data_IF_752873651091
#
_entry.id   IF_752873651091
#
_cell.length_a   1.000
_cell.length_b   1.000
_cell.length_c   1.000
_cell.angle_alpha   90.00
_cell.angle_beta   90.00
_cell.angle_gamma   90.00
#
_symmetry.space_group_name_H-M   'P 1'
#
loop_
_entity.id
_entity.type
_entity.pdbx_description
1 polymer ?
#
# COMPACT_ATOMS: atom_id res chain seq x y z
N UNK A 1 5.08 33.65 -11.51
CA UNK A 1 6.05 32.59 -11.22
C UNK A 1 5.97 31.47 -12.02
N UNK A 2 7.20 31.25 -12.72
CA UNK A 2 7.20 30.21 -13.29
C UNK A 2 8.05 29.18 -12.68
N UNK A 3 7.45 27.61 -12.02
CA UNK A 3 8.16 26.34 -11.75
C UNK A 3 8.75 25.74 -12.52
N UNK A 4 9.71 25.26 -13.08
CA UNK A 4 10.21 23.88 -13.63
C UNK A 4 10.58 22.93 -13.21
N UNK A 5 10.16 21.76 -13.59
CA UNK A 5 10.39 20.40 -13.42
C UNK A 5 10.75 19.40 -14.17
N UNK A 6 11.10 18.50 -14.18
CA UNK A 6 11.24 16.88 -14.87
C UNK A 6 10.50 16.18 -14.78
N UNK A 7 9.36 16.62 -13.51
CA UNK A 7 8.33 15.40 -13.09
C UNK A 7 7.11 16.34 -13.84
N UNK A 8 6.73 15.46 -14.92
CA UNK A 8 5.47 15.63 -15.49
C UNK A 8 4.49 14.93 -15.03
N UNK A 9 4.61 14.14 -13.61
CA UNK A 9 3.40 13.45 -13.04
C UNK A 9 2.83 14.75 -11.65
N UNK A 10 4.14 15.48 -11.36
CA UNK A 10 3.78 16.60 -10.66
C UNK A 10 2.77 17.91 -11.21
N UNK A 11 3.29 18.18 -12.33
CA UNK A 11 2.95 18.65 -13.47
C UNK A 11 0.94 18.18 -13.27
N UNK A 12 1.08 17.55 -13.79
CA UNK A 12 -0.08 16.94 -14.04
C UNK A 12 -1.29 16.92 -12.82
N UNK A 13 -0.54 16.38 -11.83
CA UNK A 13 -1.20 16.17 -10.36
C UNK A 13 -2.09 17.73 -10.41
N UNK A 14 -1.24 18.81 -10.22
CA UNK A 14 -1.50 19.85 -9.75
C UNK A 14 -2.09 20.91 -10.79
N UNK A 15 -2.15 20.27 -12.18
CA UNK A 15 -2.85 21.11 -13.05
C UNK A 15 -4.09 20.25 -14.44
N UNK A 16 -3.54 19.47 -15.29
CA UNK A 16 -4.82 19.10 -15.89
C UNK A 16 -5.43 17.99 -15.24
N UNK A 17 -5.12 17.21 -13.71
CA UNK A 17 -5.91 16.47 -13.66
C UNK A 17 -6.43 16.90 -12.36
N UNK A 18 -6.01 18.05 -11.58
CA UNK A 18 -6.58 18.35 -10.22
C UNK A 18 -8.05 18.75 -9.97
N UNK A 19 -8.71 18.81 -11.26
CA UNK A 19 -10.12 19.55 -10.77
C UNK A 19 -10.69 17.77 -10.73
N UNK A 20 -10.41 16.89 -11.12
CA UNK A 20 -10.80 15.52 -11.35
C UNK A 20 -10.37 14.82 -10.04
N UNK A 21 -9.33 14.89 -9.70
CA UNK A 21 -9.03 14.52 -8.06
C UNK A 21 -9.56 14.78 -7.36
N UNK A 22 -9.44 16.77 -7.20
CA UNK A 22 -10.24 16.94 -6.07
C UNK A 22 -11.52 16.65 -6.19
N UNK A 23 -12.50 16.56 -7.46
CA UNK A 23 -13.92 16.02 -7.28
C UNK A 23 -14.31 14.65 -7.15
N UNK A 24 -13.42 13.53 -7.18
CA UNK A 24 -13.21 12.18 -6.04
C UNK A 24 -12.81 12.49 -4.97
N UNK A 25 -12.26 13.75 -4.72
CA UNK A 25 -11.66 13.66 -3.25
C UNK A 25 -10.56 13.12 -2.74
N UNK A 26 -9.54 12.92 -4.17
CA UNK A 26 -8.33 12.02 -3.89
C UNK A 26 -8.28 10.40 -3.12
N UNK A 27 -9.83 10.22 -4.00
CA UNK A 27 -10.08 8.56 -3.07
C UNK A 27 -9.01 7.70 -3.71
N UNK A 28 -8.11 7.17 -2.97
CA UNK A 28 -7.43 5.24 -3.70
C UNK A 28 -6.09 6.37 -4.02
N UNK A 29 -5.67 8.02 -4.45
CA UNK A 29 -4.07 8.26 -4.79
C UNK A 29 -3.34 8.09 -3.68
N UNK A 30 -1.89 7.96 -4.54
CA UNK A 30 -1.01 8.68 -3.24
C UNK A 30 -0.53 9.61 -3.06
N UNK A 31 0.21 10.03 -2.30
CA UNK A 31 0.54 11.23 -1.75
C UNK A 31 -0.05 12.21 -1.58
N UNK A 32 -1.41 11.85 -1.02
CA UNK A 32 -2.51 13.04 -0.92
C UNK A 32 -2.47 14.05 -0.64
N UNK A 33 -1.87 14.37 1.22
CA UNK A 33 -1.69 15.08 1.75
C UNK A 33 -0.49 15.92 1.81
N UNK A 34 0.73 15.59 0.92
CA UNK A 34 1.50 16.05 -0.25
C UNK A 34 1.11 17.06 -1.17
N UNK A 35 -0.07 16.54 -1.78
CA UNK A 35 -0.54 16.82 -3.35
C UNK A 35 -1.59 18.28 -2.68
N UNK A 36 -2.19 18.15 -1.77
CA UNK A 36 -3.34 18.78 -0.76
C UNK A 36 -2.28 20.37 -0.15
N UNK A 37 -1.39 20.02 0.19
CA UNK A 37 -0.66 21.16 0.45
C UNK A 37 -0.23 22.02 -0.37
N UNK A 38 0.44 21.44 -1.44
CA UNK A 38 0.94 21.90 -2.33
C UNK A 38 -0.31 22.68 -3.31
N UNK A 39 -1.20 22.25 -3.53
CA UNK A 39 -2.09 22.50 -3.88
C UNK A 39 -2.86 24.11 -3.56
N UNK A 40 -3.35 24.04 -2.01
CA UNK A 40 -3.16 24.98 -1.48
C UNK A 40 -2.35 25.85 -1.18
N UNK A 41 -0.85 26.06 -0.89
CA UNK A 41 0.13 27.02 -1.34
C UNK A 41 -0.08 27.67 -2.48
N UNK A 42 -0.07 26.84 -3.68
CA UNK A 42 -0.41 27.51 -4.94
C UNK A 42 -1.52 28.35 -4.72
N UNK A 43 -2.95 28.07 -4.57
CA UNK A 43 -3.71 28.81 -4.33
C UNK A 43 -3.86 30.06 -3.62
N UNK A 44 -3.26 29.92 -2.47
CA UNK A 44 -2.36 30.91 -1.25
C UNK A 44 -2.24 32.28 -2.13
N UNK A 45 -1.40 32.54 -3.17
CA UNK A 45 -0.57 33.13 -3.53
C UNK A 45 -1.56 34.20 -4.49
N UNK A 46 -1.31 35.63 -4.33
CA UNK A 46 -2.11 36.39 -4.82
C UNK A 46 -2.06 36.35 -6.65
N UNK A 47 -0.85 36.10 -7.03
CA UNK A 47 -0.17 35.87 -8.58
C UNK A 47 -0.28 34.36 -9.20
N UNK A 48 -1.00 34.35 -10.55
CA UNK A 48 -0.44 32.88 -11.04
C UNK A 48 1.03 32.44 -11.27
N UNK A 49 0.70 30.74 -11.24
CA UNK A 49 2.04 30.09 -11.18
C UNK A 49 2.13 29.71 -12.42
N UNK A 50 2.77 29.34 -12.97
CA UNK A 50 3.41 28.83 -14.71
C UNK A 50 3.96 27.53 -14.45
N UNK A 51 3.55 26.28 -14.82
CA UNK A 51 4.92 25.24 -14.63
C UNK A 51 5.39 24.71 -15.93
N UNK A 52 6.28 24.73 -16.30
CA UNK A 52 7.17 24.75 -17.53
C UNK A 52 7.81 23.20 -17.12
N UNK A 53 7.59 22.19 -18.16
CA UNK A 53 8.13 20.71 -18.02
C UNK A 53 9.64 21.31 -18.84
N UNK A 54 10.42 20.52 -18.00
CA UNK A 54 12.28 20.58 -18.40
C UNK A 54 12.49 19.33 -18.45
N UNK A 55 13.24 18.80 -19.74
CA UNK A 55 13.92 17.17 -19.53
C UNK A 55 14.82 16.92 -18.85
N UNK A 56 14.76 16.07 -18.38
CA UNK A 56 15.92 15.74 -16.55
C UNK A 56 16.92 15.28 -17.62
N UNK A 57 18.33 15.63 -16.80
CA UNK A 57 19.51 15.09 -17.49
C UNK A 57 19.62 15.58 -18.79
N UNK A 58 19.40 17.11 -19.18
CA UNK A 58 19.73 17.33 -20.43
C UNK A 58 20.55 19.08 -20.90
N UNK A 59 21.46 19.15 -19.30
CA UNK A 59 21.94 20.32 -19.17
C UNK A 59 21.60 21.68 -18.70
N UNK A 60 20.23 21.59 -18.35
CA UNK A 60 19.40 22.38 -17.63
C UNK A 60 19.92 23.00 -16.22
N UNK A 61 20.73 23.80 -15.98
CA UNK A 61 21.69 23.90 -15.17
C UNK A 61 21.09 24.56 -13.36
N UNK A 62 19.61 24.71 -13.72
CA UNK A 62 18.42 25.33 -12.17
C UNK A 62 18.08 23.87 -12.02
N UNK A 63 18.00 22.61 -13.36
CA UNK A 63 17.27 21.46 -12.61
C UNK A 63 18.45 20.51 -12.23
N UNK A 64 19.50 20.64 -12.91
CA UNK A 64 20.56 19.78 -12.32
C UNK A 64 20.98 20.57 -10.87
N UNK A 65 21.04 21.31 -10.46
CA UNK A 65 21.17 21.81 -9.80
C UNK A 65 20.39 21.34 -8.34
N UNK A 66 18.93 21.27 -8.82
CA UNK A 66 17.91 20.93 -8.11
C UNK A 66 17.79 19.24 -8.12
N UNK A 67 18.47 18.77 -8.64
CA UNK A 67 18.35 17.19 -8.86
C UNK A 67 19.65 17.04 -7.75
N UNK A 68 21.14 17.40 -8.00
CA UNK A 68 22.19 17.58 -7.04
C UNK A 68 21.68 17.67 -5.44
N UNK A 69 20.95 19.26 -5.51
CA UNK A 69 20.05 19.34 -3.35
C UNK A 69 19.48 17.89 -3.02
N UNK A 70 18.62 17.71 -4.43
CA UNK A 70 17.58 16.42 -3.95
C UNK A 70 18.66 15.61 -3.46
N UNK A 71 19.68 15.23 -4.50
CA UNK A 71 20.35 13.85 -3.68
C UNK A 71 21.68 14.05 -2.77
N UNK A 72 21.55 14.78 -2.20
CA UNK A 72 21.94 15.45 -0.91
C UNK A 72 21.41 15.56 0.25
N UNK A 73 20.04 15.88 -0.16
CA UNK A 73 18.71 15.56 0.96
C UNK A 73 18.72 14.09 1.30
N UNK A 74 18.71 13.24 0.04
CA UNK A 74 18.61 12.05 0.76
C UNK A 74 19.61 10.73 1.36
N UNK A 75 20.92 11.43 1.82
CA UNK A 75 22.19 11.44 2.29
C UNK A 75 21.97 11.99 3.35
N UNK A 76 20.92 12.70 4.05
CA UNK A 76 20.71 13.31 5.32
C UNK A 76 20.52 12.59 6.72
N UNK A 77 20.84 12.09 7.60
CA UNK A 77 20.61 11.90 8.47
C UNK A 77 19.78 11.82 9.25
N UNK A 78 18.90 12.91 9.12
CA UNK A 78 17.41 13.53 9.47
C UNK A 78 16.79 13.85 8.53
N UNK A 79 15.51 13.59 8.43
CA UNK A 79 14.42 13.73 7.24
C UNK A 79 14.04 15.64 7.22
N UNK A 80 14.32 16.33 6.86
CA UNK A 80 13.93 17.55 6.99
C UNK A 80 11.89 17.68 7.46
N UNK A 81 11.87 18.59 8.34
CA UNK A 81 10.51 18.40 8.58
C UNK A 81 10.03 19.67 7.55
N UNK A 82 8.50 18.90 6.93
CA UNK A 82 7.77 20.19 5.61
C UNK A 82 6.70 20.05 6.61
N UNK A 83 6.17 21.91 6.46
CA UNK A 83 4.77 21.61 7.07
C UNK A 83 3.86 21.25 6.04
N UNK A 84 2.89 20.44 5.99
CA UNK A 84 1.62 20.63 5.55
C UNK A 84 0.36 21.26 6.17
N UNK A 85 0.24 21.94 6.98
CA UNK A 85 -1.27 22.75 7.09
C UNK A 85 -1.54 23.33 6.44
N UNK A 86 -3.24 22.73 6.00
CA UNK A 86 -3.88 23.62 4.93
C UNK A 86 -4.63 24.81 5.76
N UNK A 87 -4.84 26.27 5.38
CA UNK A 87 -5.93 26.84 5.60
C UNK A 87 -6.94 26.29 5.51
N UNK A 88 -8.43 26.53 6.96
CA UNK A 88 -9.41 26.01 6.68
C UNK A 88 -10.33 25.84 5.44
N UNK A 89 -10.21 27.10 4.54
CA UNK A 89 -10.96 27.51 3.68
C UNK A 89 -10.24 27.08 2.15
N UNK A 90 -9.24 26.46 2.43
CA UNK A 90 -8.58 25.59 1.28
C UNK A 90 -8.57 24.18 1.76
N UNK A 91 -9.32 23.33 2.66
CA UNK A 91 -9.15 22.36 2.62
C UNK A 91 -10.45 21.43 2.25
N UNK A 92 -10.11 20.54 1.47
CA UNK A 92 -11.50 19.72 0.81
C UNK A 92 -11.84 18.68 1.85
N UNK A 93 -13.16 18.82 2.19
CA UNK A 93 -13.85 17.88 3.20
C UNK A 93 -13.95 16.60 2.64
N UNK A 94 -13.81 15.58 1.46
CA UNK A 94 -14.22 14.74 0.47
C UNK A 94 -14.41 14.82 -0.68
N UNK A 95 -14.86 14.20 -1.44
CA UNK A 95 -15.45 13.70 -2.96
C UNK A 95 -16.97 14.04 -2.89
N UNK A 96 -17.23 14.68 -4.66
CA UNK A 96 -18.27 15.33 -4.47
C UNK A 96 -19.24 14.66 -4.93
N UNK A 97 -20.29 14.76 -4.55
CA UNK A 97 -21.55 13.77 -4.62
C UNK A 97 -21.80 13.19 -6.07
N UNK A 98 -21.56 14.33 -7.17
CA UNK A 98 -21.84 14.16 -8.92
C UNK A 98 -20.78 13.43 -8.83
N UNK A 99 -19.62 13.28 -8.56
CA UNK A 99 -18.30 12.41 -8.75
C UNK A 99 -18.10 11.03 -8.58
N UNK A 100 -18.77 10.91 -7.62
CA UNK A 100 -18.60 9.47 -6.49
C UNK A 100 -19.46 8.95 -7.05
N UNK A 101 -18.63 7.03 -7.81
CA UNK A 101 -19.38 6.13 -8.51
C UNK A 101 -19.19 5.38 -7.13
N UNK A 102 -20.10 4.20 -7.16
CA UNK A 102 -20.60 2.87 -6.52
C UNK A 102 -19.02 2.57 -6.08
N UNK A 103 -18.18 2.42 -7.35
CA UNK A 103 -16.73 2.07 -7.22
C UNK A 103 -15.53 2.77 -6.20
N UNK A 104 -16.26 4.13 -6.24
CA UNK A 104 -15.16 5.04 -5.75
C UNK A 104 -15.07 4.98 -4.58
N UNK A 105 -17.11 5.18 -3.92
CA UNK A 105 -17.71 4.67 -2.14
C UNK A 105 -17.33 3.41 -1.88
N UNK A 106 -16.75 2.22 -2.70
CA UNK A 106 -16.44 1.46 -1.81
C UNK A 106 -15.26 1.30 -1.93
N UNK A 107 -14.33 2.02 -2.40
CA UNK A 107 -12.61 2.19 -2.64
C UNK A 107 -12.82 2.75 -1.03
N UNK A 108 -13.52 4.41 -0.88
CA UNK A 108 -13.06 4.74 0.26
C UNK A 108 -13.45 4.30 1.54
N UNK A 109 -14.31 3.32 1.48
CA UNK A 109 -14.89 2.47 2.53
C UNK A 109 -14.21 1.19 2.59
N UNK A 110 -13.38 0.69 1.94
CA UNK A 110 -12.72 0.00 2.34
C UNK A 110 -11.28 0.13 2.72
N UNK A 111 -10.50 1.45 2.37
CA UNK A 111 -9.27 2.01 2.81
C UNK A 111 -9.79 2.49 4.06
N UNK A 112 -10.81 3.04 4.46
CA UNK A 112 -11.35 3.80 5.87
C UNK A 112 -11.17 2.07 6.92
N UNK A 113 -11.69 0.96 5.89
CA UNK A 113 -11.96 -0.40 6.98
C UNK A 113 -10.67 -0.88 7.23
N UNK A 114 -9.46 -1.03 6.52
CA UNK A 114 -8.34 -1.35 6.36
C UNK A 114 -7.45 -0.60 7.52
N UNK A 115 -7.36 0.51 7.10
CA UNK A 115 -6.70 1.49 8.13
C UNK A 115 -7.29 1.02 9.87
N UNK A 116 -8.21 0.49 10.48
CA UNK A 116 -9.43 -0.03 11.46
C UNK A 116 -8.37 -2.08 11.51
N UNK A 117 -8.16 -2.59 10.59
CA UNK A 117 -8.16 -3.98 10.73
C UNK A 117 -6.84 -4.59 11.53
N UNK A 118 -6.90 -5.03 12.48
CA UNK A 118 -5.76 -5.45 13.04
C UNK A 118 -5.24 -6.50 12.13
N UNK A 119 -3.70 -6.90 12.13
CA UNK A 119 -3.08 -7.79 11.40
C UNK A 119 -3.55 -9.25 12.29
N UNK A 120 -4.30 -10.46 11.30
CA UNK A 120 -4.12 -11.45 11.94
C UNK A 120 -2.37 -12.33 12.39
N UNK A 121 -2.03 -12.26 14.09
CA UNK A 121 -0.99 -12.85 14.14
C UNK A 121 -0.40 -14.45 13.43
N UNK A 122 -1.23 -15.03 13.31
CA UNK A 122 -1.26 -16.24 12.25
C UNK A 122 -0.61 -15.97 11.00
N UNK A 123 -1.61 -15.21 10.66
CA UNK A 123 -0.87 -14.91 8.78
C UNK A 123 -0.36 -14.00 9.03
N UNK A 124 0.17 -13.13 10.18
CA UNK A 124 1.43 -12.50 9.91
C UNK A 124 2.89 -13.20 10.23
N UNK A 125 2.77 -14.03 10.84
CA UNK A 125 3.68 -15.38 11.39
C UNK A 125 3.96 -16.33 9.93
N UNK A 126 2.84 -16.66 9.43
CA UNK A 126 3.23 -17.74 7.82
C UNK A 126 3.59 -16.69 7.11
N UNK A 127 3.10 -15.46 6.97
CA UNK A 127 4.12 -14.47 5.51
C UNK A 127 5.62 -14.61 6.24
N UNK A 128 5.56 -14.28 7.29
CA UNK A 128 7.31 -13.73 7.84
C UNK A 128 8.23 -15.08 7.87
N UNK A 129 7.30 -16.36 8.15
CA UNK A 129 7.71 -17.69 7.45
C UNK A 129 8.40 -17.77 6.44
N UNK A 130 7.77 -17.56 5.08
CA UNK A 130 7.92 -17.38 3.70
C UNK A 130 8.55 -16.74 3.19
N UNK A 131 8.85 -15.21 3.81
CA UNK A 131 9.42 -14.22 3.35
C UNK A 131 11.16 -14.68 3.76
N UNK A 132 11.31 -15.14 5.35
CA UNK A 132 12.63 -16.02 5.03
C UNK A 132 13.06 -17.26 4.92
N UNK A 133 11.98 -17.88 4.56
CA UNK A 133 12.06 -19.02 3.38
C UNK A 133 12.37 -18.85 1.69
N UNK A 134 11.92 -17.47 1.04
CA UNK A 134 12.57 -16.99 0.33
C UNK A 134 13.60 -16.53 0.02
N UNK A 135 13.78 -15.44 1.04
CA UNK A 135 14.97 -14.94 1.37
C UNK A 135 16.07 -15.86 1.03
N UNK A 136 16.49 -17.06 2.09
CA UNK A 136 17.05 -18.20 2.53
C UNK A 136 17.77 -19.15 0.63
N UNK A 137 16.61 -19.58 0.32
CA UNK A 137 16.50 -20.23 -1.38
C UNK A 137 16.70 -19.37 -2.52
N UNK A 138 16.52 -17.94 -2.07
CA UNK A 138 16.37 -17.31 -3.44
C UNK A 138 17.91 -15.78 -3.77
N UNK A 139 17.73 -16.12 -1.98
CA UNK A 139 18.83 -14.51 -1.82
C UNK A 139 18.08 -13.35 -2.06
N UNK A 140 16.94 -13.05 -2.29
CA UNK A 140 15.91 -11.87 -2.43
C UNK A 140 14.69 -11.40 -1.46
N UNK A 141 15.26 -9.97 -0.95
CA UNK A 141 14.36 -9.77 0.04
C UNK A 141 12.88 -9.45 -1.03
N UNK A 142 11.65 -10.32 -0.52
CA UNK A 142 10.25 -9.83 -0.75
C UNK A 142 9.57 -8.92 0.15
N UNK A 143 8.53 -8.81 -0.05
CA UNK A 143 7.54 -8.06 0.58
C UNK A 143 6.32 -8.34 0.87
N UNK A 144 5.78 -8.66 2.59
CA UNK A 144 4.40 -9.55 2.29
C UNK A 144 3.25 -8.92 0.73
N UNK A 145 3.18 -7.71 0.56
CA UNK A 145 2.21 -7.12 -0.22
C UNK A 145 2.89 -8.30 -2.04
N UNK A 146 3.86 -8.40 -2.11
CA UNK A 146 4.34 -8.54 -3.11
C UNK A 146 4.21 -10.56 -3.23
N UNK A 147 4.13 -10.86 -1.70
CA UNK A 147 3.79 -12.66 -1.78
C UNK A 147 2.48 -12.26 -2.29
N UNK A 148 1.55 -11.34 -1.87
CA UNK A 148 0.04 -11.77 -1.81
C UNK A 148 -0.33 -11.39 -3.44
N UNK A 149 0.72 -11.02 -3.99
CA UNK A 149 0.37 -9.82 -5.36
C UNK A 149 0.86 -11.20 -6.21
N UNK A 150 1.76 -12.06 -6.11
CA UNK A 150 2.85 -13.30 -7.26
C UNK A 150 1.18 -14.19 -7.05
N UNK A 151 0.53 -14.42 -5.87
CA UNK A 151 -0.38 -15.51 -5.46
C UNK A 151 -1.46 -15.16 -6.55
N UNK A 152 -1.94 -14.00 -6.42
CA UNK A 152 -2.92 -13.49 -6.76
C UNK A 152 -2.91 -13.21 -8.55
N UNK A 153 -2.00 -13.20 -8.97
CA UNK A 153 -2.11 -12.38 -10.42
C UNK A 153 -1.23 -13.60 -10.96
N UNK A 154 -0.74 -14.62 -10.48
CA UNK A 154 -0.05 -15.76 -11.47
C UNK A 154 -0.71 -16.21 -12.45
N UNK A 155 -0.17 -16.00 -13.74
CA UNK A 155 -1.13 -16.82 -14.85
C UNK A 155 -0.61 -18.49 -14.61
N UNK A 156 0.65 -18.63 -14.09
CA UNK A 156 0.86 -20.36 -14.08
C UNK A 156 0.73 -20.88 -12.71
N UNK A 157 0.23 -20.35 -11.90
CA UNK A 157 -0.45 -21.22 -10.72
C UNK A 157 -2.23 -21.00 -10.93
N UNK A 158 -2.77 -22.79 -10.95
CA UNK A 158 -4.05 -22.99 -10.97
C UNK A 158 -4.94 -21.96 -9.98
N UNK A 159 -5.90 -21.84 -10.34
CA UNK A 159 -6.76 -21.23 -9.50
C UNK A 159 -7.07 -21.97 -8.40
N UNK A 160 -6.77 -23.63 -7.97
CA UNK A 160 -6.72 -24.40 -7.22
C UNK A 160 -5.67 -24.00 -5.95
N UNK A 161 -4.45 -24.36 -6.79
CA UNK A 161 -3.50 -23.85 -5.75
C UNK A 161 -3.16 -22.67 -5.07
N UNK A 162 -3.88 -21.75 -6.18
CA UNK A 162 -3.83 -20.00 -5.43
C UNK A 162 -4.72 -20.24 -4.00
N UNK A 163 -5.97 -21.04 -4.48
CA UNK A 163 -6.79 -21.29 -2.92
C UNK A 163 -6.31 -22.22 -2.12
N UNK A 164 -5.53 -22.76 -1.96
CA UNK A 164 -4.33 -23.65 -1.54
C UNK A 164 -4.01 -22.85 -0.23
N UNK A 165 -2.75 -22.05 -0.93
CA UNK A 165 -1.72 -21.55 -0.48
C UNK A 165 -2.51 -20.74 0.26
N UNK A 166 -3.30 -19.79 -0.58
CA UNK A 166 -3.96 -18.76 0.55
C UNK A 166 -4.58 -18.74 1.77
N UNK A 167 -5.42 -20.28 1.54
CA UNK A 167 -6.16 -21.12 2.70
C UNK A 167 -4.45 -21.44 3.79
N UNK A 168 -4.00 -21.64 3.76
CA UNK A 168 -2.59 -22.24 4.34
C UNK A 168 -2.17 -20.91 4.71
N UNK A 169 -1.71 -19.78 3.98
CA UNK A 169 -1.23 -18.92 5.18
C UNK A 169 -2.25 -18.34 5.70
N UNK A 170 -3.37 -18.38 5.55
CA UNK A 170 -4.27 -17.50 6.55
C UNK A 170 -4.52 -18.65 7.65
N UNK A 171 -4.43 -19.66 7.80
CA UNK A 171 -4.38 -20.56 9.06
C UNK A 171 -6.00 -20.77 8.77
N UNK A 172 -6.50 -21.23 7.93
CA UNK A 172 -7.85 -20.98 7.37
C UNK A 172 -8.20 -22.49 7.58
N UNK A 173 -7.32 -23.55 7.51
CA UNK A 173 -7.73 -25.36 7.18
C UNK A 173 -8.35 -25.97 9.35
N UNK A 174 -9.24 -26.41 9.20
CA UNK A 174 -9.61 -27.05 9.95
C UNK A 174 -8.12 -27.96 10.11
N UNK A 175 -7.48 -27.87 11.22
CA UNK A 175 -5.91 -28.55 11.33
C UNK A 175 -5.75 -27.92 12.88
N UNK A 176 -5.08 -28.82 13.76
CA UNK A 176 -4.42 -28.46 14.75
C UNK A 176 -5.02 -28.12 15.91
N UNK A 177 -4.67 -26.66 16.70
CA UNK A 177 -5.21 -25.89 17.19
C UNK A 177 -6.89 -25.76 17.16
N UNK A 178 -7.24 -25.20 15.86
CA UNK A 178 -8.64 -24.78 15.39
C UNK A 178 -9.78 -26.42 15.72
N UNK A 179 -9.32 -27.34 15.95
CA UNK A 179 -9.70 -28.37 16.51
C UNK A 179 -9.86 -28.36 18.09
N UNK A 180 -9.37 -27.99 18.83
CA UNK A 180 -9.17 -27.45 20.12
C UNK A 180 -10.00 -26.94 21.07
N UNK A 181 -10.72 -25.98 19.90
CA UNK A 181 -11.59 -24.86 20.03
C UNK A 181 -12.74 -25.12 21.42
N UNK A 182 -13.40 -24.98 22.23
CA UNK A 182 -14.51 -25.13 23.44
C UNK A 182 -15.87 -26.02 23.28
N UNK A 183 -15.85 -25.19 21.78
CA UNK A 183 -17.61 -25.25 21.26
C UNK A 183 -17.07 -27.26 20.27
N UNK A 184 -16.12 -27.53 20.58
CA UNK A 184 -15.73 -28.92 19.66
C UNK A 184 -15.87 -29.91 20.39
N UNK A 185 -16.65 -31.12 19.80
CA UNK A 185 -16.72 -32.52 20.35
C UNK A 185 -15.59 -33.19 20.72
N UNK A 186 -15.37 -33.84 22.00
CA UNK A 186 -13.67 -35.05 22.28
C UNK A 186 -13.92 -35.55 20.81
N UNK A 187 -14.37 -36.37 20.43
CA UNK A 187 -14.45 -36.89 18.82
C UNK A 187 -13.59 -35.83 17.85
N UNK A 188 -14.33 -34.67 17.56
CA UNK A 188 -13.26 -33.40 17.04
C UNK A 188 -11.97 -33.11 17.71
N UNK A 189 -11.70 -33.23 18.79
CA UNK A 189 -10.73 -32.51 19.60
C UNK A 189 -9.62 -33.79 19.08
N UNK A 190 -9.84 -34.75 19.12
CA UNK A 190 -8.86 -35.80 18.66
C UNK A 190 -8.24 -36.25 17.33
N UNK A 191 -9.01 -35.21 16.36
CA UNK A 191 -8.49 -34.51 15.14
C UNK A 191 -7.38 -33.62 14.95
N UNK A 192 -6.73 -33.47 16.33
CA UNK A 192 -5.98 -31.88 16.60
C UNK A 192 -4.31 -32.32 16.36
N UNK A 193 -4.12 -33.69 16.82
CA UNK A 193 -2.90 -34.48 16.47
C UNK A 193 -2.41 -35.55 15.70
N UNK A 194 -1.45 -35.12 15.28
CA UNK A 194 -1.21 -36.43 14.03
C UNK A 194 -1.45 -38.01 14.86
N UNK A 195 -1.97 -38.79 14.30
CA UNK A 195 -2.37 -40.12 14.34
C UNK A 195 -1.08 -41.19 13.80
N UNK A 196 0.68 -40.49 13.64
CA UNK A 196 1.31 -41.29 13.34
C UNK A 196 2.41 -40.83 14.37
N UNK A 197 2.90 -39.65 14.75
CA UNK A 197 3.83 -38.84 15.56
C UNK A 197 3.11 -38.37 16.86
N UNK A 198 1.75 -38.08 16.58
CA UNK A 198 1.36 -37.52 17.87
C UNK A 198 1.65 -36.30 18.29
N UNK A 199 2.25 -35.45 17.26
CA UNK A 199 2.36 -34.04 17.27
C UNK A 199 1.04 -33.41 17.11
N UNK A 200 0.94 -32.20 17.77
CA UNK A 200 -0.17 -31.35 17.26
C UNK A 200 0.32 -30.37 15.62
N UNK A 201 -1.00 -30.98 15.00
CA UNK A 201 -1.11 -30.68 13.53
C UNK A 201 -1.03 -29.72 12.99
N UNK A 202 -0.29 -29.57 11.94
CA UNK A 202 0.20 -27.93 11.14
C UNK A 202 0.43 -27.68 10.06
N UNK A 203 -0.01 -26.80 9.02
CA UNK A 203 0.33 -26.61 7.68
C UNK A 203 1.94 -27.46 6.98
N UNK A 204 2.74 -26.54 8.47
CA UNK A 204 4.09 -27.39 7.94
C UNK A 204 4.73 -28.16 8.55
N UNK A 205 4.03 -29.39 9.50
CA UNK A 205 3.74 -30.87 9.67
C UNK A 205 3.10 -31.80 8.51
N UNK A 206 2.06 -30.99 7.74
CA UNK A 206 1.34 -31.48 6.55
C UNK A 206 2.88 -31.69 5.50
N UNK A 207 2.92 -30.31 5.45
CA UNK A 207 3.79 -30.43 4.02
C UNK A 207 5.38 -30.82 4.07
#
# INVERSE_FOLDING_TARGET
LTQETDSKLVIQVVTTRLAKDEAEGYIGKKNVDITRAVVAALRSRKAPVSFKWVKGHSGHTRNEGADRLADLGVKKHAPDEVDLAIPADLRLTGAKLQALTQRLAYKAIMNRKEGKLVPRPKTTRNLDMIQAGIEDACQVQVTKQSIWKSLMNSKVITREARRFMWMSIHDAYMIGPNWLKDNMSEEQKSRATCGVCNELESMTHIL
#
